data_IF_143370071043
#
_entry.id   IF_143370071043
#
_cell.length_a   1.000
_cell.length_b   1.000
_cell.length_c   1.000
_cell.angle_alpha   90.00
_cell.angle_beta   90.00
_cell.angle_gamma   90.00
#
_symmetry.space_group_name_H-M   'P 1'
#
loop_
_entity.id
_entity.type
_entity.pdbx_description
1 polymer ?
#
# COMPACT_ATOMS: atom_id res chain seq x y z
N UNK A 1 -13.18 19.98 25.03
CA UNK A 1 -12.77 19.03 25.05
C UNK A 1 -13.79 17.80 24.93
N UNK A 2 -14.35 16.97 23.75
CA UNK A 2 -13.76 16.73 22.73
C UNK A 2 -14.26 17.75 21.42
N UNK A 3 -13.20 17.20 20.24
CA UNK A 3 -13.27 17.44 18.82
C UNK A 3 -14.01 16.93 18.18
N UNK A 4 -14.43 17.49 17.06
CA UNK A 4 -16.01 16.80 16.62
C UNK A 4 -15.29 15.98 15.15
N UNK A 5 -16.48 15.33 15.23
CA UNK A 5 -16.42 13.91 14.25
C UNK A 5 -16.48 14.63 13.21
N UNK A 6 -16.41 15.48 12.25
CA UNK A 6 -16.95 16.14 11.37
C UNK A 6 -15.81 16.24 9.91
N UNK A 7 -14.67 15.42 10.26
CA UNK A 7 -13.79 15.42 9.14
C UNK A 7 -13.65 13.99 8.63
N UNK A 8 -14.28 13.05 8.70
CA UNK A 8 -14.21 11.95 7.79
C UNK A 8 -15.11 11.98 6.99
N UNK A 9 -16.31 12.88 6.21
CA UNK A 9 -17.12 13.33 5.69
C UNK A 9 -16.60 13.83 4.11
N UNK A 10 -15.34 13.81 3.98
CA UNK A 10 -15.20 14.38 2.55
C UNK A 10 -14.40 13.51 1.82
N UNK A 11 -14.11 11.97 2.06
CA UNK A 11 -13.35 11.08 1.06
C UNK A 11 -14.18 9.84 0.25
N UNK A 12 -15.87 10.19 0.54
CA UNK A 12 -16.56 9.11 0.06
C UNK A 12 -17.10 10.43 -1.30
N UNK A 13 -16.76 9.84 -2.41
CA UNK A 13 -16.93 10.25 -4.06
C UNK A 13 -18.49 10.56 -4.11
N UNK A 14 -19.23 11.46 -4.98
CA UNK A 14 -20.41 11.77 -5.20
C UNK A 14 -21.37 10.46 -5.49
N UNK A 15 -20.47 9.43 -5.83
CA UNK A 15 -20.87 8.06 -6.44
C UNK A 15 -21.68 6.97 -4.62
N UNK A 16 -21.16 7.49 -3.65
CA UNK A 16 -21.63 6.70 -2.29
C UNK A 16 -22.84 7.44 -1.34
N UNK A 17 -22.56 8.61 -2.10
CA UNK A 17 -24.39 9.44 -1.51
C UNK A 17 -25.15 8.68 -2.54
N UNK A 18 -25.18 8.36 -3.28
CA UNK A 18 -26.24 8.13 -4.96
C UNK A 18 -26.74 6.74 -4.38
N UNK A 19 -25.43 5.80 -3.84
CA UNK A 19 -25.90 4.16 -3.27
C UNK A 19 -26.35 4.36 -2.01
N UNK A 20 -26.12 5.04 -0.91
CA UNK A 20 -26.62 5.04 -0.08
C UNK A 20 -28.13 5.63 0.00
N UNK A 21 -28.77 6.45 -0.96
CA UNK A 21 -29.60 7.19 -0.97
C UNK A 21 -30.87 6.21 -1.98
N UNK A 22 -30.10 5.24 -2.48
CA UNK A 22 -31.06 4.26 -3.31
C UNK A 22 -31.24 3.04 -2.58
N UNK A 23 -30.49 2.61 -1.44
CA UNK A 23 -30.80 1.84 -0.75
C UNK A 23 -31.40 2.08 0.42
N UNK A 24 -32.01 3.38 1.08
CA UNK A 24 -32.56 3.74 2.13
C UNK A 24 -33.74 4.39 1.35
N UNK A 25 -33.69 4.56 0.37
CA UNK A 25 -35.58 4.84 -0.46
C UNK A 25 -35.99 2.73 -0.88
N UNK A 26 -35.40 2.13 -1.27
CA UNK A 26 -35.98 0.63 -1.28
C UNK A 26 -36.01 0.03 0.09
N UNK A 27 -35.29 0.72 1.40
CA UNK A 27 -36.13 0.33 2.74
C UNK A 27 -37.35 0.87 2.94
N UNK A 28 -37.55 1.96 2.90
CA UNK A 28 -39.01 2.49 3.27
C UNK A 28 -40.32 2.08 2.26
N UNK A 29 -40.47 1.08 1.14
CA UNK A 29 -41.35 0.53 0.69
C UNK A 29 -41.95 -0.62 1.44
N UNK A 30 -43.07 -0.79 1.83
CA UNK A 30 -43.83 -1.97 2.44
C UNK A 30 -44.30 -3.29 0.93
N UNK A 31 -43.69 -4.26 1.36
CA UNK A 31 -43.95 -5.06 0.45
C UNK A 31 -42.43 -5.78 0.32
N UNK A 32 -41.25 -5.76 -0.28
CA UNK A 32 -40.22 -6.52 -0.50
C UNK A 32 -39.03 -5.71 -0.67
N UNK A 33 -38.85 -4.51 -0.40
CA UNK A 33 -37.77 -3.44 -0.32
C UNK A 33 -36.42 -3.96 -0.13
N UNK A 34 -36.18 -4.82 1.35
CA UNK A 34 -34.80 -5.45 1.93
C UNK A 34 -34.90 -6.44 0.98
N UNK A 35 -36.01 -7.64 -0.22
CA UNK A 35 -35.35 -8.62 -0.63
C UNK A 35 -34.82 -8.16 -1.87
N UNK A 36 -35.37 -6.83 -2.71
CA UNK A 36 -34.59 -6.21 -3.89
C UNK A 36 -33.45 -5.42 -3.72
N UNK A 37 -33.60 -5.00 -2.69
CA UNK A 37 -32.07 -4.11 -1.78
C UNK A 37 -31.03 -5.09 -2.07
N UNK A 38 -31.37 -6.25 -1.19
CA UNK A 38 -30.69 -7.35 -0.99
C UNK A 38 -29.97 -7.97 -2.33
N UNK A 39 -30.90 -8.37 -3.17
CA UNK A 39 -30.75 -8.67 -4.34
C UNK A 39 -29.85 -8.06 -5.68
N UNK A 40 -29.86 -6.18 -5.20
CA UNK A 40 -29.39 -5.60 -6.31
C UNK A 40 -28.03 -5.22 -5.61
N UNK A 41 -27.78 -5.71 -3.98
CA UNK A 41 -26.52 -5.30 -3.46
C UNK A 41 -25.72 -6.90 -4.15
N UNK A 42 -26.39 -8.22 -3.77
CA UNK A 42 -25.52 -8.82 -4.31
C UNK A 42 -25.20 -9.18 -5.68
N UNK A 43 -25.97 -8.55 -6.46
CA UNK A 43 -26.03 -8.63 -7.94
C UNK A 43 -24.58 -7.78 -8.48
N UNK A 44 -24.28 -6.77 -7.29
CA UNK A 44 -23.59 -5.41 -7.37
C UNK A 44 -22.11 -5.99 -7.15
N UNK A 45 -22.11 -7.11 -5.79
CA UNK A 45 -20.91 -7.81 -5.17
C UNK A 45 -20.33 -8.97 -6.34
N UNK A 46 -21.38 -9.71 -7.06
CA UNK A 46 -21.12 -10.32 -7.72
C UNK A 46 -20.30 -9.88 -8.97
N UNK A 47 -20.96 -8.45 -9.47
CA UNK A 47 -20.22 -8.15 -10.77
C UNK A 47 -18.68 -7.80 -10.67
N UNK A 48 -18.98 -7.07 -9.16
CA UNK A 48 -17.65 -5.85 -8.79
C UNK A 48 -16.57 -6.92 -7.85
N UNK A 49 -17.33 -7.88 -7.21
CA UNK A 49 -16.06 -8.98 -6.37
C UNK A 49 -16.56 -10.58 -6.67
N UNK A 50 -15.94 -10.44 -7.84
CA UNK A 50 -15.55 -12.16 -8.24
C UNK A 50 -14.61 -12.68 -7.67
N UNK A 51 -15.17 -13.18 -6.47
CA UNK A 51 -14.42 -14.65 -5.97
C UNK A 51 -13.64 -15.48 -6.89
N UNK A 52 -12.36 -15.15 -6.89
CA UNK A 52 -11.49 -15.89 -8.17
C UNK A 52 -11.76 -17.29 -7.53
N UNK A 53 -12.46 -18.06 -8.86
CA UNK A 53 -12.45 -19.58 -8.69
C UNK A 53 -10.87 -19.85 -8.60
N UNK A 54 -9.93 -20.77 -7.48
CA UNK A 54 -9.00 -21.36 -7.43
C UNK A 54 -8.87 -22.07 -8.80
N UNK A 55 -7.76 -21.19 -9.42
CA UNK A 55 -7.48 -21.49 -11.06
C UNK A 55 -6.67 -22.49 -10.91
N UNK A 56 -6.94 -23.80 -11.20
CA UNK A 56 -6.26 -24.85 -11.14
C UNK A 56 -4.91 -24.89 -12.25
N UNK A 57 -4.06 -25.08 -12.23
CA UNK A 57 -2.80 -25.13 -13.52
C UNK A 57 -2.64 -24.69 -14.76
N UNK A 58 -1.04 -24.06 -14.95
CA UNK A 58 -0.85 -24.85 -16.56
C UNK A 58 -0.87 -23.73 -17.26
N UNK A 59 0.16 -23.12 -17.87
CA UNK A 59 0.19 -22.91 -19.58
C UNK A 59 -0.78 -21.49 -19.49
N UNK A 60 0.68 -20.65 -19.83
CA UNK A 60 0.65 -19.91 -20.89
C UNK A 60 -0.72 -18.98 -21.57
N UNK A 61 -0.68 -17.74 -21.65
CA UNK A 61 -0.82 -17.08 -22.89
C UNK A 61 -0.62 -15.53 -22.64
N UNK A 62 0.04 -14.82 -23.06
CA UNK A 62 0.51 -13.68 -22.42
C UNK A 62 -0.02 -12.07 -22.20
N UNK A 63 -0.96 -12.06 -22.71
CA UNK A 63 -2.00 -11.22 -22.67
C UNK A 63 -2.74 -11.37 -20.75
N UNK A 64 -3.08 -12.46 -20.20
CA UNK A 64 -3.57 -12.21 -18.81
C UNK A 64 -2.55 -12.09 -18.02
N UNK A 65 -1.14 -11.76 -18.16
CA UNK A 65 -0.44 -11.04 -17.16
C UNK A 65 -0.57 -9.84 -16.66
N UNK A 66 -1.10 -9.12 -16.86
CA UNK A 66 -1.13 -7.50 -15.67
C UNK A 66 -2.13 -7.43 -14.58
N UNK A 67 -1.82 -7.54 -13.75
CA UNK A 67 -2.74 -7.03 -12.71
C UNK A 67 -3.96 -5.86 -13.33
N UNK A 68 -5.37 -6.33 -12.82
CA UNK A 68 -6.03 -5.29 -12.69
C UNK A 68 -5.76 -3.68 -11.68
N UNK A 69 -6.45 -2.71 -12.22
CA UNK A 69 -5.88 -1.63 -11.25
C UNK A 69 -6.18 -2.07 -10.21
N UNK A 70 -6.94 -2.47 -9.57
CA UNK A 70 -8.10 -2.77 -8.12
C UNK A 70 -7.01 -3.94 -7.46
N UNK A 71 -6.73 -4.98 -8.06
CA UNK A 71 -5.79 -5.84 -7.60
C UNK A 71 -4.17 -5.38 -7.44
N UNK A 72 -3.72 -4.28 -8.69
CA UNK A 72 -2.45 -3.76 -8.05
C UNK A 72 -2.53 -2.43 -6.68
N UNK A 73 -3.85 -1.95 -6.23
CA UNK A 73 -3.52 -1.32 -5.18
C UNK A 73 -4.07 -1.97 -4.33
N UNK A 74 -4.86 -2.97 -4.03
CA UNK A 74 -5.17 -4.22 -3.41
C UNK A 74 -3.74 -4.84 -2.85
N UNK A 75 -3.19 -5.51 -3.71
CA UNK A 75 -1.65 -5.78 -3.17
C UNK A 75 -1.01 -4.97 -2.33
N UNK A 76 -0.94 -3.92 -3.02
CA UNK A 76 -0.17 -2.43 -2.76
C UNK A 76 -0.12 -1.60 -1.34
N UNK A 77 -1.71 -2.00 -0.83
CA UNK A 77 -1.92 -1.71 0.70
C UNK A 77 -1.79 -2.94 1.57
N UNK A 78 -1.72 -4.06 0.84
CA UNK A 78 -1.55 -5.63 1.84
C UNK A 78 0.10 -5.33 1.91
N UNK A 79 0.85 -5.03 1.26
CA UNK A 79 2.01 -5.32 1.20
C UNK A 79 2.78 -3.85 2.29
N UNK A 80 2.05 -2.72 1.94
CA UNK A 80 2.26 -1.40 2.78
C UNK A 80 1.90 -2.13 4.22
N UNK A 81 0.21 -2.34 4.45
CA UNK A 81 -0.02 -2.75 5.96
C UNK A 81 0.85 -3.91 6.81
N UNK A 82 1.80 -4.74 5.53
CA UNK A 82 2.39 -5.96 6.63
C UNK A 82 3.73 -5.36 6.67
N UNK A 83 4.17 -4.11 6.86
CA UNK A 83 5.61 -4.04 6.79
C UNK A 83 6.11 -4.47 8.07
N UNK A 84 5.49 -4.43 9.70
CA UNK A 84 5.90 -4.81 10.78
C UNK A 84 5.70 -6.25 11.11
N UNK A 85 5.05 -7.05 10.27
CA UNK A 85 4.46 -8.73 9.86
C UNK A 85 5.16 -9.48 9.21
N UNK A 86 5.44 -10.66 9.40
CA UNK A 86 5.79 -11.74 8.82
C UNK A 86 5.44 -11.83 7.10
N UNK A 87 5.94 -11.15 6.23
CA UNK A 87 5.16 -10.67 4.84
C UNK A 87 5.28 -12.32 4.34
N UNK A 88 4.27 -13.33 3.69
CA UNK A 88 4.36 -13.96 2.97
C UNK A 88 3.41 -13.66 1.30
N UNK A 89 4.38 -13.71 0.25
CA UNK A 89 3.73 -13.60 -0.79
C UNK A 89 2.35 -14.59 -1.66
N UNK A 90 2.48 -15.42 -0.90
CA UNK A 90 1.58 -16.26 -1.36
C UNK A 90 0.43 -16.01 -0.76
N UNK A 91 0.36 -15.29 0.47
CA UNK A 91 -1.24 -15.05 1.00
C UNK A 91 -1.76 -13.68 0.22
N UNK A 92 -0.52 -12.58 -0.13
CA UNK A 92 -1.12 -11.94 -0.63
C UNK A 92 -1.61 -11.60 -1.82
N UNK A 93 -1.05 -13.06 -2.56
CA UNK A 93 -1.35 -13.78 -4.51
C UNK A 93 -2.87 -13.88 -3.90
N UNK A 94 -2.80 -15.06 -3.07
CA UNK A 94 -3.91 -15.45 -2.62
C UNK A 94 -5.55 -14.55 -2.43
N UNK A 95 -5.08 -13.43 -1.80
CA UNK A 95 -5.99 -12.22 -1.59
C UNK A 95 -6.51 -11.53 -2.67
N UNK A 96 -5.02 -11.78 -3.58
CA UNK A 96 -6.20 -11.01 -5.30
C UNK A 96 -6.42 -12.05 -6.15
N UNK A 97 -6.74 -13.32 -5.70
CA UNK A 97 -7.08 -14.61 -6.08
C UNK A 97 -6.10 -15.14 -7.50
N UNK A 98 -5.02 -15.11 -6.97
CA UNK A 98 -3.71 -15.49 -8.12
C UNK A 98 -3.12 -16.66 -7.12
N UNK A 99 -2.12 -17.05 -8.17
CA UNK A 99 -0.89 -18.14 -7.52
C UNK A 99 -0.20 -17.27 -7.28
N UNK A 100 0.56 -17.53 -6.36
CA UNK A 100 1.96 -17.29 -5.87
C UNK A 100 2.73 -16.23 -7.20
N UNK A 101 3.17 -17.21 -8.27
CA UNK A 101 3.80 -17.23 -9.69
C UNK A 101 3.10 -16.48 -10.45
N UNK A 102 2.08 -16.46 -10.86
CA UNK A 102 1.53 -15.53 -11.98
C UNK A 102 1.43 -13.92 -11.11
N UNK A 103 0.95 -13.90 -9.50
CA UNK A 103 0.72 -12.51 -8.96
C UNK A 103 2.60 -12.14 -9.10
N UNK A 104 3.04 -12.52 -8.76
CA UNK A 104 4.99 -12.08 -8.78
C UNK A 104 5.46 -11.83 -10.14
N UNK A 105 5.17 -12.15 -11.33
CA UNK A 105 5.45 -11.94 -12.54
C UNK A 105 4.18 -10.59 -13.10
N UNK A 106 2.77 -10.84 -12.61
CA UNK A 106 1.72 -9.23 -12.74
C UNK A 106 2.40 -8.15 -11.82
N UNK A 107 2.62 -8.63 -10.69
CA UNK A 107 2.95 -7.38 -10.31
C UNK A 107 4.25 -6.68 -10.50
N UNK A 108 4.98 -7.05 -11.06
CA UNK A 108 6.51 -6.86 -11.36
C UNK A 108 6.06 -6.38 -13.17
N UNK A 109 5.32 -6.82 -13.70
CA UNK A 109 4.96 -6.10 -15.19
C UNK A 109 4.46 -4.54 -14.72
N UNK A 110 3.50 -4.71 -13.85
CA UNK A 110 2.51 -3.63 -13.32
C UNK A 110 3.20 -2.42 -12.38
N UNK A 111 4.47 -2.79 -11.94
CA UNK A 111 5.23 -2.05 -10.55
C UNK A 111 6.36 -1.52 -11.69
N UNK A 112 7.40 -2.50 -12.48
CA UNK A 112 8.61 -2.67 -12.43
C UNK A 112 9.56 -3.48 -11.56
N UNK A 113 8.53 -3.63 -10.40
CA UNK A 113 9.67 -4.63 -9.08
C UNK A 113 9.12 -5.32 -8.87
N UNK A 114 9.73 -6.76 -8.56
CA UNK A 114 8.99 -7.95 -7.83
C UNK A 114 8.20 -7.39 -6.15
N UNK A 115 7.43 -7.96 -5.93
CA UNK A 115 6.73 -8.12 -4.32
C UNK A 115 7.48 -7.84 -3.59
N UNK A 116 8.54 -8.50 -3.36
CA UNK A 116 9.47 -8.42 -2.06
C UNK A 116 10.56 -7.31 -2.28
N UNK A 117 10.78 -6.87 -3.13
CA UNK A 117 11.34 -5.96 -3.48
C UNK A 117 10.98 -4.41 -3.56
N UNK A 118 9.80 -4.52 -4.17
CA UNK A 118 8.81 -3.58 -3.56
C UNK A 118 8.38 -3.00 -2.21
N UNK A 119 7.97 -4.20 -1.96
CA UNK A 119 8.02 -4.12 -0.33
C UNK A 119 9.97 -3.77 0.63
N UNK A 120 10.45 -4.38 0.61
CA UNK A 120 12.09 -4.05 0.37
C UNK A 120 12.11 -2.34 0.24
N UNK A 121 11.98 -1.87 -0.62
CA UNK A 121 11.62 -0.57 -0.71
C UNK A 121 10.85 0.67 0.12
N UNK A 122 9.98 0.25 0.37
CA UNK A 122 8.99 0.97 1.20
C UNK A 122 9.90 1.08 2.69
N UNK A 123 10.10 -0.22 3.01
CA UNK A 123 10.87 -0.09 4.60
C UNK A 123 11.79 0.26 4.39
N UNK A 124 12.60 0.91 3.82
CA UNK A 124 13.59 1.91 3.17
C UNK A 124 13.24 3.31 3.54
N UNK A 125 12.27 3.12 2.53
CA UNK A 125 12.01 4.72 2.68
C UNK A 125 11.70 5.22 3.96
N UNK A 126 10.92 4.33 4.78
CA UNK A 126 10.44 4.80 5.93
C UNK A 126 11.61 4.68 6.79
N UNK A 127 12.39 3.93 7.02
CA UNK A 127 13.86 4.27 7.56
C UNK A 127 14.67 5.28 6.89
N UNK A 128 14.72 5.65 5.86
CA UNK A 128 14.87 7.51 5.92
C UNK A 128 14.42 8.46 6.35
N UNK A 129 13.15 8.67 6.45
CA UNK A 129 12.23 9.45 7.16
C UNK A 129 12.87 9.22 8.74
N UNK A 130 12.88 8.22 9.48
CA UNK A 130 12.61 7.85 10.65
C UNK A 130 14.46 8.46 11.32
N UNK A 131 15.16 7.97 10.21
CA UNK A 131 16.56 8.48 10.40
C UNK A 131 16.62 9.83 10.52
N UNK A 132 15.91 10.80 9.39
CA UNK A 132 15.93 12.01 8.94
C UNK A 132 15.14 12.90 10.92
N UNK A 133 14.27 12.25 11.30
CA UNK A 133 13.41 13.06 12.38
C UNK A 133 14.08 12.73 13.76
N UNK A 134 15.04 11.66 13.72
CA UNK A 134 15.29 11.30 14.93
C UNK A 134 16.48 10.51 15.63
N UNK A 135 17.14 10.56 16.48
CA UNK A 135 18.14 9.63 17.29
C UNK A 135 18.32 8.45 17.86
N UNK A 136 17.29 8.19 17.48
CA UNK A 136 16.53 6.46 17.46
C UNK A 136 17.90 5.53 17.32
N UNK A 137 18.32 4.45 18.50
CA UNK A 137 19.27 3.58 17.50
C UNK A 137 19.31 2.74 15.88
N UNK A 138 20.21 3.34 15.16
CA UNK A 138 20.22 1.95 14.25
C UNK A 138 19.48 0.74 13.97
N UNK A 139 19.89 -0.16 14.81
CA UNK A 139 19.24 -1.22 15.80
C UNK A 139 17.45 -1.06 15.74
N UNK A 140 16.89 -0.09 16.33
CA UNK A 140 15.54 0.14 16.86
C UNK A 140 15.07 0.48 14.99
N UNK A 141 15.13 1.64 14.71
CA UNK A 141 14.95 1.76 13.30
C UNK A 141 15.10 0.75 12.60
N UNK A 142 15.83 -0.10 12.29
CA UNK A 142 15.60 -1.56 11.52
C UNK A 142 14.73 -2.13 11.80
N UNK A 143 14.27 -2.66 13.49
CA UNK A 143 13.07 -3.35 13.79
C UNK A 143 11.77 -2.41 13.35
N UNK A 144 12.25 -1.21 13.85
CA UNK A 144 10.62 -0.47 13.51
C UNK A 144 9.98 -0.12 11.74
N UNK A 145 10.98 -0.51 10.96
CA UNK A 145 10.57 -1.07 9.94
C UNK A 145 10.94 -2.17 9.32
N UNK A 146 10.71 -3.40 10.59
CA UNK A 146 10.34 -5.29 9.95
C UNK A 146 11.61 -5.81 9.62
N UNK A 147 12.41 -5.26 10.04
CA UNK A 147 13.64 -5.56 10.02
C UNK A 147 14.34 -7.08 10.89
N UNK A 148 14.03 -8.41 10.98
CA UNK A 148 14.85 -9.24 12.09
C UNK A 148 16.17 -8.91 12.49
N UNK A 149 17.15 -8.09 11.88
CA UNK A 149 18.30 -7.59 12.61
C UNK A 149 18.61 -6.50 11.67
N UNK A 150 20.03 -5.83 12.81
CA UNK A 150 20.80 -4.54 12.18
C UNK A 150 21.24 -4.97 10.80
N UNK A 151 22.30 -5.96 10.79
CA UNK A 151 22.94 -6.61 9.60
C UNK A 151 22.13 -6.88 8.25
N UNK A 152 21.40 -7.35 8.12
CA UNK A 152 20.38 -7.54 7.16
C UNK A 152 19.77 -5.71 6.80
N UNK A 153 19.31 -4.52 7.94
CA UNK A 153 18.87 -3.94 7.56
C UNK A 153 20.07 -2.86 6.85
N UNK A 154 21.56 -2.74 7.65
CA UNK A 154 22.36 -1.53 7.28
C UNK A 154 22.89 -2.45 5.56
N UNK A 155 22.57 -3.95 5.23
CA UNK A 155 23.26 -4.15 4.38
C UNK A 155 22.17 -4.01 2.92
N UNK A 156 20.73 -4.09 3.13
CA UNK A 156 19.64 -3.56 2.36
C UNK A 156 19.42 -1.59 2.36
N UNK A 157 19.86 -1.30 3.44
CA UNK A 157 19.95 -0.37 3.53
C UNK A 157 20.80 0.53 2.06
N UNK A 158 21.87 0.28 2.51
CA UNK A 158 23.24 0.45 1.48
C UNK A 158 23.36 -0.23 0.02
N UNK A 159 22.28 -1.43 0.12
CA UNK A 159 22.61 -1.34 -1.49
C UNK A 159 21.18 -0.74 -2.47
N UNK A 160 20.67 0.07 -1.63
CA UNK A 160 19.10 0.68 -2.19
C UNK A 160 19.53 2.47 -2.21
N UNK A 161 20.23 2.83 -0.98
CA UNK A 161 20.63 4.09 -0.77
C UNK A 161 21.64 4.53 -1.31
N UNK A 162 22.85 3.73 -1.21
CA UNK A 162 24.43 4.03 -1.48
C UNK A 162 24.87 4.23 -0.72
N UNK A 163 24.26 4.57 0.27
CA UNK A 163 25.22 4.69 1.55
C UNK A 163 24.70 4.13 2.91
N UNK A 164 25.32 4.09 3.97
CA UNK A 164 25.35 3.52 5.19
C UNK A 164 23.94 4.35 6.34
N UNK A 165 23.38 3.71 7.36
CA UNK A 165 22.20 4.63 7.85
C UNK A 165 23.02 5.44 8.84
N UNK A 166 24.15 5.29 9.34
CA UNK A 166 24.56 6.50 10.13
C UNK A 166 24.73 7.59 9.05
N UNK A 167 25.72 7.73 7.81
CA UNK A 167 25.80 8.51 7.16
C UNK A 167 24.91 8.99 6.71
N UNK A 168 23.73 8.73 6.11
CA UNK A 168 22.66 9.12 5.82
C UNK A 168 21.80 10.13 6.87
N UNK A 169 21.41 10.08 7.80
CA UNK A 169 21.22 10.56 9.47
C UNK A 169 21.99 11.55 9.34
N UNK A 170 23.50 11.57 9.52
CA UNK A 170 24.36 12.88 9.43
C UNK A 170 23.92 13.19 8.31
N UNK A 171 23.88 12.74 7.11
CA UNK A 171 23.84 14.15 6.27
C UNK A 171 22.34 14.75 5.96
N UNK A 172 21.20 14.11 6.52
CA UNK A 172 20.11 14.60 6.49
C UNK A 172 20.06 15.36 7.84
N UNK A 173 20.79 15.66 8.53
CA UNK A 173 20.48 16.94 9.44
C UNK A 173 21.77 17.76 9.10
N UNK A 174 22.42 17.72 7.96
CA UNK A 174 23.21 19.05 7.30
C UNK A 174 22.49 19.73 6.23
N UNK A 175 22.14 19.01 4.93
CA UNK A 175 20.72 19.63 4.69
C UNK A 175 19.91 20.23 5.14
N UNK A 176 19.72 20.85 5.82
CA UNK A 176 18.91 21.33 6.81
C UNK A 176 19.00 23.07 6.52
N UNK A 177 20.44 23.49 6.27
CA UNK A 177 20.74 24.72 6.97
C UNK A 177 21.40 25.53 5.68
N UNK A 178 21.02 25.36 4.61
CA UNK A 178 21.06 26.31 2.94
C UNK A 178 19.72 26.86 2.83
N UNK A 179 19.06 27.66 3.90
CA UNK A 179 18.20 28.93 2.83
C UNK A 179 18.72 30.26 3.95
N UNK A 180 20.12 30.32 4.01
CA UNK A 180 20.26 31.69 4.58
C UNK A 180 21.99 32.27 3.88
N UNK A 181 21.59 33.14 3.23
CA UNK A 181 22.59 33.66 2.39
C UNK A 181 22.52 33.62 1.18
N UNK A 182 21.81 34.90 0.71
CA UNK A 182 22.39 35.28 -0.59
C UNK A 182 21.55 36.80 -0.80
N UNK A 183 21.53 37.37 0.49
CA UNK A 183 21.71 39.08 0.49
C UNK A 183 23.35 39.54 -0.03
N UNK A 184 23.23 39.86 -1.14
CA UNK A 184 24.62 40.79 -1.52
C UNK A 184 24.21 40.27 -3.28
N UNK A 185 23.49 41.39 -3.81
CA UNK A 185 23.62 42.19 -5.20
C UNK A 185 23.88 43.48 -4.57
N UNK A 186 24.78 44.45 -5.71
CA UNK A 186 25.26 44.75 -6.61
C UNK A 186 26.70 44.75 -7.65
N UNK A 187 26.73 44.50 -8.72
CA UNK A 187 27.70 44.49 -9.55
C UNK A 187 27.13 46.03 -10.61
#
# INVERSE_FOLDING_TARGET
MPAPAHQVATMLAPQTHRLVRQLMEELESQGDGVQQASQRLCQHLLEHYRVPEPCNDGADTGERLALAPWQERKAKDILAGSLLSRLYIADVAEQCGMSRSHFSRAFKQATGLAPREWALRLRIDRARELLASGDAPISQVGQECGFADQSHFCRSFRKLVGCTPNRWRQASRVGGTEDMATDSSPS
#
